data_IF_194273853042
#
_entry.id   IF_194273853042
#
_cell.length_a   1.000
_cell.length_b   1.000
_cell.length_c   1.000
_cell.angle_alpha   90.00
_cell.angle_beta   90.00
_cell.angle_gamma   90.00
#
_symmetry.space_group_name_H-M   'P 1'
#
loop_
_entity.id
_entity.type
_entity.pdbx_description
1 polymer ?
#
# COMPACT_ATOMS: atom_id res chain seq x y z
N UNK A 1 16.38 -5.26 0.34
CA UNK A 1 15.92 -6.08 -0.75
C UNK A 1 15.02 -5.39 -1.99
N UNK A 2 14.00 -4.55 -1.17
CA UNK A 2 12.35 -4.25 -1.74
C UNK A 2 12.90 -2.69 -2.91
N UNK A 3 13.45 -1.92 -2.53
CA UNK A 3 14.08 -1.17 -3.58
C UNK A 3 14.54 -1.45 -4.92
N UNK A 4 15.44 -2.53 -5.23
CA UNK A 4 15.96 -2.95 -5.90
C UNK A 4 14.89 -3.48 -6.98
N UNK A 5 13.82 -4.21 -6.22
CA UNK A 5 12.67 -4.64 -6.77
C UNK A 5 11.93 -3.75 -7.55
N UNK A 6 11.26 -2.61 -6.94
CA UNK A 6 10.38 -1.38 -7.67
C UNK A 6 11.51 -0.70 -8.88
N UNK A 7 12.57 -0.72 -8.41
CA UNK A 7 13.66 0.04 -9.66
C UNK A 7 13.70 -0.97 -10.90
N UNK A 8 13.80 -1.90 -10.68
CA UNK A 8 13.67 -3.03 -11.95
C UNK A 8 12.24 -3.02 -12.71
N UNK A 9 10.77 -2.95 -11.82
CA UNK A 9 9.85 -3.04 -12.47
C UNK A 9 9.31 -1.71 -13.54
N UNK A 10 10.03 -0.59 -12.91
CA UNK A 10 9.82 0.74 -13.27
C UNK A 10 10.72 0.40 -14.97
N UNK A 11 11.69 0.28 -14.28
CA UNK A 11 12.74 -0.07 -16.00
C UNK A 11 12.36 -0.61 -17.07
N UNK A 12 12.04 -2.01 -16.70
CA UNK A 12 11.13 -2.89 -17.14
C UNK A 12 10.00 -2.43 -18.24
N UNK A 13 9.24 -1.37 -17.40
CA UNK A 13 7.94 -1.34 -17.43
C UNK A 13 8.22 -0.07 -18.83
N UNK A 14 9.29 0.70 -18.58
CA UNK A 14 9.83 1.67 -19.57
C UNK A 14 10.18 1.58 -20.91
N UNK A 15 11.35 0.13 -20.58
CA UNK A 15 11.56 0.02 -21.93
C UNK A 15 10.30 -1.36 -22.96
N UNK A 16 9.40 -1.50 -22.04
CA UNK A 16 8.16 -2.03 -23.06
C UNK A 16 7.64 -1.35 -23.44
N UNK A 17 7.25 -0.01 -22.65
CA UNK A 17 6.39 0.92 -23.26
C UNK A 17 7.01 1.95 -24.35
N UNK A 18 7.91 1.91 -24.29
CA UNK A 18 9.07 2.77 -25.23
C UNK A 18 9.36 1.67 -26.86
N UNK A 19 9.48 0.48 -26.78
CA UNK A 19 9.67 -0.63 -27.93
C UNK A 19 7.80 -0.65 -28.32
N UNK A 20 6.86 -0.34 -27.47
CA UNK A 20 5.56 -0.39 -28.27
C UNK A 20 5.27 0.79 -28.63
N UNK A 21 5.72 2.02 -28.27
CA UNK A 21 5.48 3.42 -28.86
C UNK A 21 6.26 3.48 -30.36
N UNK A 22 7.83 2.95 -29.98
CA UNK A 22 8.39 2.44 -31.39
C UNK A 22 7.58 2.64 -32.30
N UNK A 23 7.38 0.92 -31.99
CA UNK A 23 6.41 -0.09 -33.40
C UNK A 23 5.42 0.66 -33.58
N UNK A 24 4.29 1.37 -33.00
CA UNK A 24 3.26 2.32 -33.25
C UNK A 24 2.92 3.33 -34.11
N UNK A 25 4.22 3.80 -33.70
CA UNK A 25 4.94 5.47 -34.15
C UNK A 25 4.69 4.69 -35.77
N UNK A 26 5.94 4.29 -35.98
CA UNK A 26 6.63 3.59 -37.35
C UNK A 26 5.09 2.98 -37.76
N UNK A 27 4.52 2.00 -37.45
CA UNK A 27 3.39 1.81 -38.10
C UNK A 27 2.43 2.39 -38.85
N UNK A 28 2.11 4.01 -37.67
CA UNK A 28 1.35 5.31 -38.00
C UNK A 28 1.72 6.05 -39.11
N UNK A 29 3.40 6.20 -38.89
CA UNK A 29 3.88 7.24 -40.14
C UNK A 29 3.87 5.84 -41.21
N UNK A 30 4.22 4.74 -41.79
CA UNK A 30 3.83 4.09 -42.64
C UNK A 30 2.74 4.63 -43.15
N UNK A 31 1.42 4.08 -42.11
CA UNK A 31 -0.10 3.99 -42.74
C UNK A 31 -0.57 5.56 -43.01
N UNK A 32 -0.19 6.64 -42.74
CA UNK A 32 -0.47 7.78 -43.52
C UNK A 32 0.55 7.60 -44.48
N UNK A 33 1.81 7.61 -44.81
CA UNK A 33 2.29 8.07 -45.48
C UNK A 33 2.32 6.77 -47.13
N UNK A 34 1.37 5.66 -46.75
CA UNK A 34 0.41 5.31 -47.89
C UNK A 34 -0.51 5.40 -48.15
N UNK A 35 -1.24 6.31 -47.63
CA UNK A 35 -2.92 6.59 -47.61
C UNK A 35 -2.30 8.29 -48.37
N UNK A 36 -1.32 8.88 -47.82
CA UNK A 36 -1.14 10.23 -48.95
C UNK A 36 -0.80 10.11 -49.99
N UNK A 37 0.58 9.03 -50.09
CA UNK A 37 0.97 8.66 -51.46
C UNK A 37 -0.36 7.80 -52.32
N UNK A 38 -1.06 7.31 -52.00
CA UNK A 38 -2.44 6.56 -52.80
C UNK A 38 -2.77 7.78 -53.34
N UNK A 39 -3.41 8.62 -52.34
CA UNK A 39 -4.32 9.67 -52.86
C UNK A 39 -3.57 10.50 -53.65
N UNK A 40 -2.68 10.88 -53.94
CA UNK A 40 -1.69 11.40 -54.37
C UNK A 40 -1.54 11.01 -56.27
N UNK A 41 -0.51 9.77 -56.11
CA UNK A 41 -0.65 8.48 -57.60
C UNK A 41 -2.13 8.30 -57.87
N UNK A 42 -3.11 8.07 -56.94
CA UNK A 42 -4.48 7.93 -57.54
C UNK A 42 -4.90 9.26 -58.50
N UNK A 43 -4.55 10.35 -58.00
CA UNK A 43 -5.19 11.46 -58.84
C UNK A 43 -4.01 12.03 -60.20
N UNK A 44 -2.98 11.38 -60.16
CA UNK A 44 -2.26 12.33 -61.44
C UNK A 44 -1.45 10.55 -61.97
N UNK A 45 -1.37 9.73 -61.52
CA UNK A 45 -1.04 8.22 -62.08
C UNK A 45 -1.99 7.79 -63.43
N UNK A 46 -3.00 8.08 -63.31
CA UNK A 46 -4.29 6.66 -64.02
C UNK A 46 -4.09 7.54 -65.57
N UNK A 47 -4.43 8.37 -65.73
CA UNK A 47 -4.50 9.65 -66.95
C UNK A 47 -2.62 9.14 -68.37
N UNK A 48 -1.45 9.04 -67.01
CA UNK A 48 -0.75 9.10 -67.72
C UNK A 48 0.10 7.38 -67.93
N UNK A 49 -0.29 6.86 -67.08
CA UNK A 49 -0.88 5.08 -67.09
C UNK A 49 -1.52 4.82 -68.31
N UNK A 50 -2.89 5.08 -68.30
CA UNK A 50 -3.64 5.11 -70.08
C UNK A 50 -3.07 5.46 -71.04
N UNK A 51 -2.23 6.50 -71.02
CA UNK A 51 -2.04 6.99 -72.41
C UNK A 51 0.17 6.12 -72.74
N UNK A 52 0.53 6.19 -71.81
CA UNK A 52 1.70 5.52 -72.15
C UNK A 52 1.42 3.86 -72.41
N UNK A 53 0.47 3.54 -71.97
CA UNK A 53 -0.06 1.75 -72.12
C UNK A 53 -0.75 1.37 -73.39
N UNK A 54 -1.75 2.90 -73.48
CA UNK A 54 -2.54 2.48 -74.85
C UNK A 54 -2.20 2.48 -76.15
N UNK A 55 -0.97 3.94 -76.05
CA UNK A 55 0.18 4.20 -77.24
C UNK A 55 0.94 3.34 -78.28
N UNK A 56 0.95 1.72 -76.93
CA UNK A 56 1.61 0.64 -77.78
C UNK A 56 1.50 -0.48 -76.87
N UNK A 57 0.90 -1.33 -77.82
CA UNK A 57 0.35 -2.62 -77.59
C UNK A 57 1.33 -4.02 -77.83
N UNK A 58 1.59 -4.01 -76.54
CA UNK A 58 2.33 -5.76 -76.70
C UNK A 58 3.80 -6.31 -76.53
N UNK A 59 4.87 -5.31 -75.60
CA UNK A 59 6.25 -5.28 -75.64
C UNK A 59 6.52 -5.95 -74.32
N UNK A 60 6.72 -6.87 -73.22
CA UNK A 60 6.84 -7.42 -72.26
C UNK A 60 7.93 -6.39 -71.52
N UNK A 61 8.76 -6.19 -72.96
CA UNK A 61 10.22 -5.03 -71.93
C UNK A 61 9.44 -3.71 -71.65
N UNK A 62 8.21 -3.23 -72.43
CA UNK A 62 7.74 -1.71 -72.11
C UNK A 62 7.07 -1.64 -70.61
N UNK A 63 6.61 -2.82 -70.65
CA UNK A 63 6.04 -2.78 -68.95
C UNK A 63 7.35 -2.97 -67.91
N UNK A 64 8.21 -3.74 -68.43
CA UNK A 64 9.41 -3.15 -67.26
C UNK A 64 9.82 -2.29 -67.78
N UNK A 65 10.40 -0.96 -68.72
CA UNK A 65 10.86 -0.25 -68.60
C UNK A 65 9.96 0.96 -67.68
N UNK A 66 8.54 0.45 -67.76
CA UNK A 66 7.35 2.18 -67.05
C UNK A 66 7.74 1.55 -65.88
N UNK A 67 7.64 -0.02 -65.21
CA UNK A 67 8.11 -0.46 -63.85
C UNK A 67 9.13 0.14 -63.40
N UNK A 68 10.50 0.06 -63.81
CA UNK A 68 11.48 0.68 -63.78
C UNK A 68 11.31 2.58 -63.45
N UNK A 69 11.09 2.82 -64.54
CA UNK A 69 11.01 4.51 -64.54
C UNK A 69 10.08 4.83 -63.27
N UNK A 70 8.94 4.27 -63.41
CA UNK A 70 8.16 4.77 -61.79
C UNK A 70 8.90 4.06 -60.12
N UNK A 71 9.64 3.34 -60.48
CA UNK A 71 10.60 3.13 -59.50
C UNK A 71 12.00 4.24 -59.27
N UNK A 72 12.18 4.68 -60.53
CA UNK A 72 13.59 5.59 -60.25
C UNK A 72 12.63 7.34 -59.41
N UNK A 73 11.43 7.29 -60.32
CA UNK A 73 10.83 8.57 -60.06
C UNK A 73 10.51 8.23 -58.07
N UNK A 74 10.35 7.52 -58.20
CA UNK A 74 9.25 6.81 -56.66
C UNK A 74 10.52 6.86 -55.80
N UNK A 75 11.77 6.87 -55.93
CA UNK A 75 13.23 6.90 -55.15
C UNK A 75 13.44 7.98 -53.99
N UNK A 76 12.82 9.07 -54.34
CA UNK A 76 13.02 9.61 -53.72
C UNK A 76 12.15 11.34 -52.72
N UNK A 77 11.02 9.97 -52.49
CA UNK A 77 9.73 10.84 -51.61
C UNK A 77 9.91 11.44 -50.05
N UNK A 78 9.94 12.19 -50.56
CA UNK A 78 10.22 13.48 -49.49
C UNK A 78 9.07 13.69 -48.38
N UNK A 79 8.64 12.80 -47.27
CA UNK A 79 7.56 13.16 -46.43
C UNK A 79 7.24 14.59 -45.87
N UNK A 80 5.87 14.89 -46.46
CA UNK A 80 5.17 16.24 -46.42
C UNK A 80 5.37 16.68 -44.92
N UNK A 81 6.07 15.80 -43.90
CA UNK A 81 5.26 16.19 -42.71
C UNK A 81 6.52 17.10 -41.78
N UNK A 82 6.05 17.61 -41.06
CA UNK A 82 6.87 18.39 -40.17
C UNK A 82 7.70 18.48 -39.07
N UNK A 83 8.14 16.95 -39.30
CA UNK A 83 8.99 16.09 -37.85
C UNK A 83 9.53 14.66 -39.07
N UNK A 84 11.03 15.14 -38.69
CA UNK A 84 11.93 14.00 -39.27
C UNK A 84 12.34 12.97 -38.83
N UNK A 85 10.94 12.21 -38.46
CA UNK A 85 11.30 11.45 -37.96
C UNK A 85 11.49 9.99 -39.44
N UNK A 86 10.63 10.45 -40.48
CA UNK A 86 11.73 9.38 -41.66
C UNK A 86 12.53 9.73 -42.64
N UNK A 87 13.41 9.48 -42.47
CA UNK A 87 14.36 9.75 -43.15
C UNK A 87 14.69 10.24 -45.27
N UNK A 88 14.22 8.70 -44.98
CA UNK A 88 13.76 8.74 -46.67
C UNK A 88 12.71 7.02 -47.29
N UNK A 89 11.82 7.63 -47.79
CA UNK A 89 11.06 6.74 -48.09
C UNK A 89 11.44 6.18 -49.56
N UNK A 90 11.04 4.63 -50.33
CA UNK A 90 11.26 4.71 -51.38
C UNK A 90 9.90 3.87 -51.91
N UNK A 91 9.14 3.94 -52.80
CA UNK A 91 8.16 3.29 -53.18
C UNK A 91 8.66 2.33 -54.62
N UNK A 92 8.15 1.04 -54.98
CA UNK A 92 8.46 0.18 -55.79
C UNK A 92 7.80 -0.48 -56.25
N UNK A 93 7.68 -0.91 -57.31
CA UNK A 93 6.11 -1.98 -58.21
C UNK A 93 6.73 -2.75 -57.59
N UNK A 94 5.66 -3.63 -56.76
CA UNK A 94 5.77 -5.10 -56.76
C UNK A 94 4.63 -5.45 -58.05
N UNK A 95 3.67 -5.07 -58.54
CA UNK A 95 3.37 -5.42 -59.87
C UNK A 95 2.62 -4.44 -60.12
N UNK A 96 2.93 -4.55 -62.21
CA UNK A 96 2.44 -3.18 -62.30
C UNK A 96 0.72 -3.61 -63.04
N UNK A 97 0.75 -4.26 -63.13
CA UNK A 97 -0.74 -4.92 -63.99
C UNK A 97 -1.16 -6.14 -63.11
N UNK A 98 -2.34 -5.91 -62.30
CA UNK A 98 -2.78 -6.92 -61.58
C UNK A 98 -4.35 -7.25 -61.68
N UNK A 99 -5.02 -8.17 -62.25
CA UNK A 99 -5.91 -8.86 -62.86
C UNK A 99 -7.20 -9.41 -61.37
N UNK A 100 -6.49 -9.36 -60.31
CA UNK A 100 -7.04 -9.23 -59.06
C UNK A 100 -6.56 -10.38 -57.98
N UNK A 101 -5.34 -9.98 -58.30
CA UNK A 101 -4.32 -10.35 -56.51
C UNK A 101 -5.15 -9.86 -55.11
N UNK A 102 -4.16 -10.72 -54.16
CA UNK A 102 -4.81 -9.91 -53.01
C UNK A 102 -3.65 -9.32 -52.74
N UNK A 103 -4.00 -7.90 -52.27
CA UNK A 103 -2.86 -7.57 -50.87
C UNK A 103 -2.12 -7.69 -50.19
N UNK A 104 -0.43 -7.30 -50.52
CA UNK A 104 0.27 -7.91 -49.51
C UNK A 104 -0.48 -6.57 -48.01
N UNK A 105 -0.02 -6.89 -47.15
CA UNK A 105 -0.23 -5.67 -46.01
C UNK A 105 1.17 -4.70 -46.14
N UNK A 106 0.73 -3.62 -46.28
CA UNK A 106 1.03 -2.27 -46.59
C UNK A 106 1.49 -1.77 -47.78
N UNK A 107 0.97 -2.95 -48.66
CA UNK A 107 0.74 -1.87 -50.09
C UNK A 107 -0.12 -1.47 -50.53
N UNK A 108 0.53 0.19 -51.70
CA UNK A 108 -0.40 0.85 -52.35
C UNK A 108 -0.84 -0.30 -53.12
N UNK A 109 -2.08 0.11 -53.46
CA UNK A 109 -2.85 0.27 -54.67
C UNK A 109 -3.46 1.37 -55.53
N UNK A 110 -3.01 1.80 -56.70
CA UNK A 110 -3.58 2.77 -57.50
C UNK A 110 -4.17 1.98 -58.45
N UNK A 111 -5.81 2.70 -58.88
CA UNK A 111 -6.73 2.09 -59.86
C UNK A 111 -6.39 2.85 -60.91
N UNK A 112 -6.53 2.18 -61.98
CA UNK A 112 -6.95 3.07 -63.75
C UNK A 112 -7.12 2.16 -64.40
N UNK A 113 -7.68 1.88 -65.47
CA UNK A 113 -8.49 2.03 -66.52
C UNK A 113 -7.75 1.61 -68.28
N UNK A 114 -7.87 0.77 -68.58
CA UNK A 114 -7.34 0.52 -70.07
C UNK A 114 -8.22 0.32 -70.95
N UNK A 115 -9.18 1.11 -71.54
CA UNK A 115 -10.35 0.99 -72.43
C UNK A 115 -11.60 1.12 -71.49
N UNK A 116 -12.41 -0.14 -71.11
CA UNK A 116 -13.75 -0.48 -70.25
C UNK A 116 -13.02 -1.60 -69.28
N UNK A 117 -11.81 -1.78 -68.85
CA UNK A 117 -11.12 -2.82 -68.18
C UNK A 117 -10.57 -2.08 -66.95
N UNK A 118 -10.98 -2.06 -65.57
CA UNK A 118 -10.64 -1.68 -64.49
C UNK A 118 -9.06 -2.14 -64.47
N UNK A 119 -7.96 -2.32 -64.00
CA UNK A 119 -6.16 -2.33 -63.76
C UNK A 119 -5.54 -1.85 -62.40
N UNK A 120 -5.28 -2.40 -61.52
CA UNK A 120 -4.84 -2.25 -60.57
C UNK A 120 -2.93 -2.20 -60.81
N UNK A 121 -2.15 -1.03 -59.92
CA UNK A 121 -0.92 -1.53 -59.91
C UNK A 121 -0.59 -1.58 -58.27
N UNK A 122 0.05 -1.97 -57.78
CA UNK A 122 0.72 -2.29 -56.22
C UNK A 122 1.93 -2.00 -55.90
N UNK A 123 2.37 -1.04 -55.20
CA UNK A 123 3.32 -0.59 -54.86
C UNK A 123 3.96 -0.88 -53.40
N UNK A 124 4.95 -1.06 -53.23
CA UNK A 124 5.19 -1.87 -51.76
C UNK A 124 6.47 -0.56 -51.08
N UNK A 125 6.09 0.06 -50.21
CA UNK A 125 6.78 1.09 -49.24
C UNK A 125 8.51 0.25 -48.45
N UNK A 126 9.12 1.25 -48.96
CA UNK A 126 10.48 0.97 -47.96
C UNK A 126 10.89 2.39 -47.17
N UNK A 127 10.56 2.49 -46.05
CA UNK A 127 10.98 3.71 -45.57
C UNK A 127 12.34 3.51 -44.30
N UNK A 128 13.21 4.16 -44.76
CA UNK A 128 13.86 4.99 -43.47
C UNK A 128 13.78 5.54 -42.30
N UNK A 129 13.61 5.20 -41.18
CA UNK A 129 13.56 5.94 -40.10
C UNK A 129 14.75 6.48 -39.20
N UNK A 130 14.75 7.48 -38.32
CA UNK A 130 15.36 7.93 -37.75
C UNK A 130 15.84 7.09 -36.70
N UNK A 131 15.96 6.09 -36.59
CA UNK A 131 15.46 5.84 -35.31
C UNK A 131 15.99 6.24 -34.33
N UNK A 132 17.63 6.73 -34.40
CA UNK A 132 17.69 7.14 -32.63
C UNK A 132 17.04 8.63 -32.10
N UNK A 133 16.93 9.08 -33.21
CA UNK A 133 15.39 10.09 -32.56
C UNK A 133 14.18 9.93 -32.47
N UNK A 134 13.43 8.90 -33.25
CA UNK A 134 12.12 8.36 -32.79
C UNK A 134 12.42 7.40 -31.47
N UNK A 135 13.46 6.29 -31.47
CA UNK A 135 13.60 5.71 -29.82
C UNK A 135 13.67 6.93 -28.82
N UNK A 136 14.77 8.59 -28.82
CA UNK A 136 14.64 9.13 -28.00
C UNK A 136 13.39 9.92 -27.50
N UNK A 137 12.26 10.12 -28.90
CA UNK A 137 11.24 10.75 -28.12
C UNK A 137 10.07 9.64 -27.64
N UNK A 138 9.96 8.50 -28.38
CA UNK A 138 9.15 7.35 -27.70
C UNK A 138 9.61 7.43 -26.34
N UNK A 139 10.77 7.22 -25.62
CA UNK A 139 11.40 6.71 -24.85
C UNK A 139 11.33 8.01 -23.83
N UNK A 140 11.07 9.15 -24.33
CA UNK A 140 10.80 10.15 -23.55
C UNK A 140 9.05 10.23 -23.04
N UNK A 141 8.42 10.33 -23.95
CA UNK A 141 7.12 9.97 -23.79
C UNK A 141 6.69 8.64 -22.78
N UNK A 142 7.75 7.78 -22.65
CA UNK A 142 7.35 6.54 -21.87
C UNK A 142 7.76 6.96 -20.35
N UNK A 143 8.95 7.98 -20.13
CA UNK A 143 9.81 8.10 -18.96
C UNK A 143 8.31 8.90 -18.11
N UNK A 144 7.64 10.25 -19.27
CA UNK A 144 7.09 11.07 -18.79
C UNK A 144 5.22 10.24 -18.28
N UNK A 145 4.96 9.19 -18.96
CA UNK A 145 3.82 8.57 -18.41
C UNK A 145 3.97 8.02 -17.19
N UNK A 146 5.13 7.37 -17.00
CA UNK A 146 5.39 6.64 -15.91
C UNK A 146 5.80 7.49 -14.59
N UNK A 147 6.74 8.77 -15.05
CA UNK A 147 6.31 9.74 -13.84
C UNK A 147 4.67 10.73 -13.15
N UNK A 148 3.85 10.33 -14.18
CA UNK A 148 2.53 11.02 -14.56
C UNK A 148 2.08 9.50 -13.40
N UNK A 149 2.48 7.78 -13.67
CA UNK A 149 1.72 7.10 -13.13
C UNK A 149 2.31 6.99 -11.28
N UNK A 150 3.51 7.17 -11.29
CA UNK A 150 4.01 7.18 -10.10
C UNK A 150 3.29 8.52 -8.99
N UNK A 151 3.40 9.63 -9.75
CA UNK A 151 3.03 10.64 -8.89
C UNK A 151 1.22 10.20 -8.70
N UNK A 152 0.05 9.49 -9.12
CA UNK A 152 -1.14 9.27 -9.41
C UNK A 152 -0.99 8.94 -7.74
N UNK A 153 -1.82 8.78 -6.59
CA UNK A 153 -2.20 8.25 -5.37
C UNK A 153 -2.41 7.03 -5.99
N UNK A 154 -1.51 6.10 -4.94
CA UNK A 154 -1.59 4.38 -5.25
C UNK A 154 -3.38 3.95 -4.81
N UNK A 155 -3.95 3.05 -5.95
CA UNK A 155 -4.88 2.59 -5.60
C UNK A 155 -4.83 1.88 -4.24
N UNK A 156 -6.40 2.08 -3.23
CA UNK A 156 -6.38 1.77 -2.28
C UNK A 156 -6.82 0.17 -2.97
N UNK A 157 -6.28 -1.00 -1.56
CA UNK A 157 -6.22 -2.32 -1.64
C UNK A 157 -7.64 -2.72 -0.93
N UNK A 158 -8.02 -3.54 -1.45
CA UNK A 158 -9.80 -4.18 -0.90
C UNK A 158 -9.42 -4.49 0.25
N UNK A 159 -8.34 -4.77 1.17
CA UNK A 159 -8.29 -4.76 2.69
C UNK A 159 -8.32 -3.67 3.45
N UNK A 160 -7.13 -2.20 2.75
CA UNK A 160 -7.68 -1.14 3.13
C UNK A 160 -8.79 -0.32 2.99
N UNK A 161 -9.60 -0.78 2.10
CA UNK A 161 -10.83 -0.07 1.35
C UNK A 161 -11.61 -1.00 2.54
N UNK A 162 -11.71 -2.15 3.11
CA UNK A 162 -12.75 -2.31 4.43
C UNK A 162 -12.40 -2.03 5.51
N UNK A 163 -11.31 -1.73 6.12
CA UNK A 163 -10.79 -1.18 7.12
C UNK A 163 -10.92 0.39 7.26
N UNK A 164 -11.07 0.87 6.35
CA UNK A 164 -11.21 2.59 6.23
C UNK A 164 -13.26 2.51 6.56
N UNK A 165 -13.84 1.31 5.67
CA UNK A 165 -15.47 1.23 5.68
C UNK A 165 -15.80 1.13 7.60
N UNK A 166 -14.94 0.02 8.14
CA UNK A 166 -15.23 -0.36 9.71
C UNK A 166 -14.77 1.39 10.46
N UNK A 167 -13.61 1.41 10.32
CA UNK A 167 -13.43 2.55 10.86
C UNK A 167 -14.84 3.76 11.17
N UNK A 168 -15.17 4.16 9.71
CA UNK A 168 -15.98 5.05 9.18
C UNK A 168 -17.16 5.08 10.44
N UNK A 169 -17.78 3.52 10.09
CA UNK A 169 -18.64 2.90 10.80
C UNK A 169 -18.77 3.31 12.55
N UNK A 170 -17.50 3.19 12.84
CA UNK A 170 -17.11 3.42 14.54
C UNK A 170 -17.22 5.23 14.85
N UNK A 171 -17.15 6.09 13.54
CA UNK A 171 -17.89 7.23 13.89
C UNK A 171 -16.33 7.92 12.86
N UNK A 172 -15.56 7.36 12.51
CA UNK A 172 -14.34 9.04 12.45
C UNK A 172 -15.01 9.09 10.82
N UNK A 173 -14.11 10.25 10.35
CA UNK A 173 -14.68 11.05 9.39
C UNK A 173 -13.76 10.14 8.36
N UNK A 174 -14.20 10.20 6.49
CA UNK A 174 -13.59 9.68 6.04
C UNK A 174 -12.14 9.65 5.55
N UNK A 175 -11.37 10.86 5.88
CA UNK A 175 -10.09 11.20 6.01
C UNK A 175 -9.53 11.00 6.88
N UNK A 176 -10.19 11.19 8.50
CA UNK A 176 -9.35 10.50 9.46
C UNK A 176 -9.25 9.26 9.60
N UNK A 177 -10.25 8.43 9.19
CA UNK A 177 -10.37 6.78 9.43
C UNK A 177 -9.16 6.43 7.74
N UNK A 178 -8.89 7.24 7.11
CA UNK A 178 -7.67 6.50 6.00
C UNK A 178 -6.20 7.00 6.40
N UNK A 179 -6.15 8.20 7.17
CA UNK A 179 -4.76 8.92 7.57
C UNK A 179 -4.83 7.06 8.79
N UNK A 180 -5.70 6.90 9.44
CA UNK A 180 -5.50 5.83 10.83
C UNK A 180 -5.48 4.86 9.83
N UNK A 181 -6.11 4.21 9.20
CA UNK A 181 -5.89 2.89 8.63
C UNK A 181 -4.65 2.84 7.83
N UNK A 182 -3.59 3.81 7.47
CA UNK A 182 -2.23 3.65 7.04
C UNK A 182 -0.98 3.55 8.08
N UNK A 183 -1.48 3.96 9.53
CA UNK A 183 -0.46 4.51 10.28
C UNK A 183 -0.53 3.33 11.79
N UNK A 184 -2.19 2.87 11.90
CA UNK A 184 -2.11 2.17 13.27
C UNK A 184 -2.06 0.41 12.67
N UNK A 185 -1.50 -0.14 13.80
CA UNK A 185 -1.18 -1.71 13.20
C UNK A 185 -2.57 -2.22 14.02
N UNK A 186 -2.18 -3.35 13.63
CA UNK A 186 -3.89 -4.19 14.33
C UNK A 186 -3.60 -4.01 15.64
N UNK A 187 -2.94 -3.83 16.36
CA UNK A 187 -2.61 -3.84 18.21
C UNK A 187 -3.22 -2.96 18.67
N UNK A 188 -3.15 -1.97 18.06
CA UNK A 188 -3.17 -0.19 18.47
C UNK A 188 -4.57 -0.28 17.97
N UNK A 189 -5.55 -0.98 16.75
CA UNK A 189 -6.91 -1.06 16.49
C UNK A 189 -7.45 -1.82 17.57
N UNK A 190 -6.90 -2.28 17.93
CA UNK A 190 -7.88 -3.20 19.78
C UNK A 190 -8.13 -2.16 20.43
N UNK A 191 -6.59 -1.45 21.03
CA UNK A 191 -7.14 -0.68 21.77
C UNK A 191 -7.86 0.33 21.51
N UNK A 192 -7.65 1.09 20.11
CA UNK A 192 -8.51 2.33 19.60
C UNK A 192 -10.26 1.51 19.83
N UNK A 193 -10.51 0.36 19.63
CA UNK A 193 -11.95 -0.28 19.59
C UNK A 193 -12.52 -0.49 21.01
N UNK A 194 -11.42 -0.97 21.88
CA UNK A 194 -11.71 -1.30 23.50
C UNK A 194 -12.09 0.48 23.79
N UNK A 195 -10.70 1.35 23.65
CA UNK A 195 -10.78 2.94 24.20
C UNK A 195 -12.36 3.54 24.16
N UNK A 196 -12.65 3.38 22.39
CA UNK A 196 -14.09 4.07 21.83
C UNK A 196 -15.05 3.38 23.11
N UNK A 197 -15.23 2.27 23.50
CA UNK A 197 -16.41 1.43 24.08
C UNK A 197 -16.42 2.10 25.34
N UNK A 198 -15.24 2.12 26.34
CA UNK A 198 -15.04 2.75 27.79
C UNK A 198 -15.28 4.06 27.55
N UNK A 199 -14.89 4.96 26.66
CA UNK A 199 -15.11 6.57 26.57
C UNK A 199 -16.38 6.91 25.78
N UNK A 200 -17.45 6.04 26.12
CA UNK A 200 -18.57 6.46 25.51
C UNK A 200 -18.86 7.33 23.59
N UNK A 201 -17.96 6.46 22.87
CA UNK A 201 -17.80 6.96 21.85
C UNK A 201 -16.84 7.97 21.19
N UNK A 202 -16.55 8.76 22.47
CA UNK A 202 -15.15 9.88 21.62
C UNK A 202 -13.62 9.23 21.17
N UNK A 203 -13.95 9.47 20.13
CA UNK A 203 -12.84 8.86 18.72
C UNK A 203 -11.60 9.57 19.09
N UNK A 204 -12.16 10.75 19.63
CA UNK A 204 -9.94 11.81 19.64
C UNK A 204 -9.62 10.90 20.84
N UNK A 205 -10.06 10.86 22.26
CA UNK A 205 -9.89 9.95 22.86
C UNK A 205 -9.67 8.47 23.02
N UNK A 206 -10.14 7.66 21.69
CA UNK A 206 -10.26 6.54 21.47
C UNK A 206 -8.45 6.51 21.10
N UNK A 207 -8.40 6.83 19.80
CA UNK A 207 -7.20 7.73 19.06
C UNK A 207 -6.00 7.97 20.02
N UNK A 208 -6.25 8.44 20.45
CA UNK A 208 -4.94 9.11 21.57
C UNK A 208 -4.42 7.61 22.61
N UNK A 209 -5.55 6.89 22.93
CA UNK A 209 -5.44 5.61 23.51
C UNK A 209 -4.45 4.71 22.45
N UNK A 210 -5.12 4.61 21.39
CA UNK A 210 -3.75 3.67 20.37
C UNK A 210 -2.80 3.86 20.34
N UNK A 211 -2.69 5.21 20.31
CA UNK A 211 -1.22 5.97 20.42
C UNK A 211 -0.47 6.09 21.53
N UNK A 212 -0.98 5.72 22.63
CA UNK A 212 -0.07 5.41 23.92
C UNK A 212 0.69 4.13 23.47
N UNK A 213 2.10 4.52 24.50
CA UNK A 213 2.65 3.32 24.98
C UNK A 213 2.41 2.54 25.57
N UNK A 214 2.65 1.21 26.04
CA UNK A 214 2.32 0.19 27.12
C UNK A 214 2.31 0.25 28.64
N UNK A 215 1.62 1.35 29.12
CA UNK A 215 2.25 1.82 30.51
C UNK A 215 0.64 1.68 31.41
N UNK A 216 1.00 1.32 32.55
CA UNK A 216 -0.02 1.16 33.56
C UNK A 216 0.07 2.50 34.83
N UNK A 217 -1.03 3.29 34.75
CA UNK A 217 -0.59 4.91 35.40
C UNK A 217 -1.37 4.28 36.84
N UNK A 218 -0.87 5.20 38.14
CA UNK A 218 -1.65 5.02 38.89
C UNK A 218 -1.97 6.42 39.57
N UNK A 219 -3.30 6.61 39.74
CA UNK A 219 -3.75 7.93 39.99
C UNK A 219 -3.87 7.50 41.65
N UNK A 220 -2.94 8.32 42.88
CA UNK A 220 -3.22 8.06 44.08
C UNK A 220 -3.69 9.38 45.00
N UNK A 221 -4.06 10.51 44.23
CA UNK A 221 -4.91 11.62 44.71
C UNK A 221 -6.75 10.92 44.19
N UNK A 222 -6.77 10.76 43.21
CA UNK A 222 -8.31 9.90 42.74
C UNK A 222 -8.46 8.62 42.66
N UNK A 223 -7.38 7.97 42.97
CA UNK A 223 -7.40 6.36 43.96
C UNK A 223 -8.17 5.62 42.30
N UNK A 224 -7.48 5.67 41.26
CA UNK A 224 -7.55 5.48 39.94
C UNK A 224 -6.57 5.03 39.66
N UNK A 225 -7.03 3.64 38.14
CA UNK A 225 -5.70 2.99 37.30
C UNK A 225 -6.21 3.70 35.93
N UNK A 226 -4.92 3.95 35.71
CA UNK A 226 -5.43 4.19 34.15
C UNK A 226 -4.36 3.21 33.21
N UNK A 227 -4.63 2.51 32.36
CA UNK A 227 -4.05 1.51 31.26
C UNK A 227 -4.30 1.64 29.97
N UNK A 228 -2.86 2.11 29.20
CA UNK A 228 -2.70 2.55 28.22
C UNK A 228 -4.18 3.62 27.81
N UNK A 229 -4.35 4.77 28.97
CA UNK A 229 -4.79 6.17 28.86
C UNK A 229 -6.83 5.21 29.42
N UNK A 230 -6.87 4.11 28.90
CA UNK A 230 -7.98 3.97 29.45
C UNK A 230 -8.49 3.67 30.91
N UNK A 231 -9.36 4.00 31.64
CA UNK A 231 -9.68 4.33 32.99
C UNK A 231 -9.96 3.23 33.69
N UNK A 232 -9.50 2.28 34.71
CA UNK A 232 -10.28 1.03 34.88
C UNK A 232 -10.35 1.29 36.76
N UNK A 233 -12.01 1.47 36.63
CA UNK A 233 -12.51 1.29 38.28
C UNK A 233 -11.77 0.48 39.15
N UNK A 234 -11.13 0.43 40.00
CA UNK A 234 -10.97 -0.74 41.15
C UNK A 234 -11.30 0.13 42.46
N UNK A 235 -11.94 -0.70 43.17
CA UNK A 235 -12.35 -0.42 44.73
C UNK A 235 -10.95 0.07 45.52
N UNK A 236 -11.19 0.66 46.26
CA UNK A 236 -10.17 1.08 47.10
C UNK A 236 -9.14 0.10 47.81
N UNK A 237 -9.24 -1.25 48.15
CA UNK A 237 -8.66 -2.50 48.58
C UNK A 237 -7.64 -2.74 47.95
N UNK A 238 -8.13 -3.10 46.54
CA UNK A 238 -7.71 -3.67 45.23
C UNK A 238 -6.51 -2.99 45.08
N UNK A 239 -7.11 -1.60 44.70
CA UNK A 239 -6.56 -0.15 43.97
C UNK A 239 -4.78 -0.55 45.08
N UNK A 240 -4.61 0.02 46.19
CA UNK A 240 -3.51 -0.12 47.26
C UNK A 240 -3.44 -1.29 47.31
N UNK A 241 -3.15 -2.46 46.74
CA UNK A 241 -2.79 -4.23 46.35
C UNK A 241 -2.09 -3.50 45.42
N UNK A 242 -2.36 -3.41 44.18
CA UNK A 242 -2.38 -3.09 42.90
C UNK A 242 -1.46 -2.59 42.75
N UNK A 243 -1.32 -0.95 43.37
CA UNK A 243 -0.16 -0.06 43.51
C UNK A 243 0.97 -0.54 44.84
N UNK A 244 1.16 -1.11 45.53
CA UNK A 244 1.62 -1.93 46.12
C UNK A 244 2.64 -3.03 45.66
N UNK A 245 2.04 -3.83 44.68
CA UNK A 245 2.86 -4.63 44.13
C UNK A 245 3.74 -4.16 42.76
N UNK A 246 3.35 -3.02 42.57
CA UNK A 246 3.79 -2.21 41.37
C UNK A 246 5.09 -1.45 42.04
N UNK A 247 4.73 -0.53 43.24
CA UNK A 247 6.08 -0.15 44.00
C UNK A 247 6.96 -1.51 44.20
N UNK A 248 6.75 -2.56 44.58
CA UNK A 248 7.58 -4.08 44.80
C UNK A 248 8.58 -4.17 43.37
N UNK A 249 7.86 -4.16 42.61
CA UNK A 249 7.97 -3.98 40.86
C UNK A 249 8.92 -2.80 40.58
N UNK A 250 8.84 -1.58 40.98
CA UNK A 250 9.85 -0.56 40.62
C UNK A 250 11.26 -1.21 41.60
N UNK A 251 11.33 -1.54 42.58
CA UNK A 251 12.09 -1.79 44.05
C UNK A 251 12.92 -3.21 43.36
N UNK A 252 12.87 -3.92 42.81
CA UNK A 252 13.39 -5.32 42.28
C UNK A 252 12.51 -5.98 41.22
N UNK A 253 13.09 -7.52 41.64
CA UNK A 253 12.35 -8.02 40.19
C UNK A 253 10.74 -8.50 40.92
N UNK A 254 10.02 -7.72 41.94
CA UNK A 254 8.77 -7.66 42.12
C UNK A 254 7.89 -9.18 42.47
N UNK A 255 8.85 -10.04 42.63
CA UNK A 255 8.42 -11.44 43.06
C UNK A 255 7.96 -11.46 44.84
N UNK A 256 6.85 -11.56 45.12
CA UNK A 256 6.21 -11.57 46.54
C UNK A 256 5.79 -13.16 46.48
N UNK A 257 6.30 -14.15 47.23
CA UNK A 257 6.48 -15.45 47.81
C UNK A 257 4.76 -15.17 48.77
N UNK A 258 4.21 -15.80 48.52
CA UNK A 258 2.80 -16.03 49.59
C UNK A 258 3.62 -16.77 51.31
N UNK A 259 2.56 -15.92 51.88
CA UNK A 259 2.94 -16.13 53.50
C UNK A 259 2.61 -17.72 53.46
N UNK A 260 2.99 -18.25 54.75
CA UNK A 260 2.17 -19.88 55.27
C UNK A 260 0.93 -19.33 55.85
N UNK A 261 0.00 -20.20 55.76
CA UNK A 261 -1.36 -20.11 55.91
C UNK A 261 -1.07 -20.32 57.74
N UNK A 262 -0.30 -20.34 58.09
CA UNK A 262 -0.16 -20.18 59.76
C UNK A 262 0.93 -18.99 60.38
N UNK A 263 1.78 -18.75 59.21
CA UNK A 263 2.47 -17.52 59.56
C UNK A 263 2.20 -15.82 58.33
N UNK A 264 1.29 -14.88 59.29
CA UNK A 264 1.03 -14.28 57.94
C UNK A 264 2.36 -13.28 58.03
N UNK A 265 2.62 -12.47 56.98
CA UNK A 265 3.25 -11.97 56.52
C UNK A 265 3.74 -10.11 57.31
N UNK A 266 4.41 -9.53 58.33
CA UNK A 266 4.11 -9.06 58.87
C UNK A 266 4.93 -7.61 58.34
N UNK A 267 6.01 -7.64 58.04
CA UNK A 267 7.14 -7.02 57.44
C UNK A 267 5.81 -6.20 56.01
N UNK A 268 5.25 -7.08 55.19
CA UNK A 268 4.32 -6.52 54.00
C UNK A 268 3.42 -6.00 54.18
N UNK A 269 2.66 -6.38 55.70
CA UNK A 269 1.63 -5.55 55.92
C UNK A 269 1.70 -4.26 56.52
N UNK A 270 2.75 -3.88 57.20
CA UNK A 270 3.48 -2.66 57.60
C UNK A 270 3.26 -1.82 56.59
N UNK A 271 4.13 -2.69 55.44
CA UNK A 271 4.27 -1.28 54.57
C UNK A 271 2.83 -0.91 53.49
N UNK A 272 2.67 -2.19 53.20
CA UNK A 272 0.56 -1.99 52.66
C UNK A 272 -0.18 -0.88 53.44
N UNK A 273 0.17 -0.67 54.72
CA UNK A 273 -0.57 0.02 55.83
C UNK A 273 0.23 1.13 55.60
N UNK A 274 1.56 1.57 55.81
CA UNK A 274 1.93 2.67 55.32
C UNK A 274 1.53 3.56 54.07
N UNK A 275 1.72 2.62 53.00
CA UNK A 275 0.71 2.91 51.62
C UNK A 275 -0.38 3.37 51.87
N UNK A 276 -1.54 2.87 52.46
CA UNK A 276 -2.63 3.01 52.98
C UNK A 276 -3.15 4.27 53.39
N UNK A 277 -2.80 4.02 54.70
CA UNK A 277 -2.48 5.30 55.55
C UNK A 277 -2.04 6.98 54.88
N UNK A 278 -0.62 6.81 54.28
CA UNK A 278 -0.88 7.61 53.00
C UNK A 278 -1.79 8.46 52.44
N UNK A 279 -2.03 7.24 51.77
CA UNK A 279 -2.95 7.78 50.11
C UNK A 279 -4.79 7.45 51.09
N UNK A 280 -5.05 7.53 51.81
CA UNK A 280 -6.53 7.33 52.29
C UNK A 280 -7.38 6.44 52.06
N UNK A 281 -6.63 5.24 52.47
CA UNK A 281 -7.28 3.80 52.34
C UNK A 281 -8.13 3.47 52.89
N UNK A 282 -9.11 2.15 53.16
CA UNK A 282 -9.84 1.49 53.78
C UNK A 282 -9.44 1.46 55.05
N UNK A 283 -9.96 2.13 56.03
CA UNK A 283 -9.90 2.17 57.76
C UNK A 283 -9.73 0.60 58.36
N UNK A 284 -10.81 -0.11 57.78
CA UNK A 284 -11.37 -1.64 58.59
C UNK A 284 -10.10 -2.15 57.52
N UNK A 285 -9.67 -2.20 56.94
CA UNK A 285 -8.56 -3.22 55.60
C UNK A 285 -7.18 -3.17 56.66
N UNK A 286 -6.78 -1.43 56.64
CA UNK A 286 -5.78 -1.11 57.61
C UNK A 286 -5.61 -1.58 58.95
N UNK A 287 -6.61 -1.74 59.96
CA UNK A 287 -7.19 -2.56 61.19
C UNK A 287 -7.16 -3.98 61.02
N UNK A 288 -7.14 -4.68 60.06
CA UNK A 288 -7.38 -6.60 59.71
C UNK A 288 -5.88 -6.44 59.31
N UNK A 289 -5.13 -5.63 58.51
CA UNK A 289 -3.76 -5.84 58.37
C UNK A 289 -2.72 -5.66 59.68
N UNK A 290 -2.96 -4.70 60.61
CA UNK A 290 -2.46 -4.38 61.46
C UNK A 290 -2.90 -5.94 62.82
N UNK A 291 -3.79 -6.37 62.66
CA UNK A 291 -4.18 -7.63 64.04
C UNK A 291 -3.63 -8.74 63.64
N UNK A 292 -4.03 -9.18 61.83
CA UNK A 292 -4.15 -9.98 61.48
C UNK A 292 -2.81 -10.32 60.52
N UNK A 293 -1.93 -9.66 60.61
CA UNK A 293 -0.65 -9.24 59.44
C UNK A 293 -1.16 -9.46 57.75
N UNK A 294 -0.56 -9.90 56.75
CA UNK A 294 -0.87 -10.32 55.52
C UNK A 294 -0.92 -11.74 55.15
N UNK A 295 -1.79 -12.04 54.91
CA UNK A 295 -2.38 -13.90 54.82
C UNK A 295 -2.46 -14.07 53.29
N UNK A 296 -2.24 -15.09 53.03
CA UNK A 296 -2.34 -15.71 51.26
C UNK A 296 -3.72 -15.62 51.24
N UNK A 297 -4.09 -15.64 51.60
CA UNK A 297 -6.35 -15.54 51.47
C UNK A 297 -6.86 -14.62 50.66
N UNK A 298 -5.94 -13.08 51.54
CA UNK A 298 -6.49 -12.18 51.25
C UNK A 298 -5.48 -11.43 50.28
N UNK A 299 -4.12 -11.93 49.73
CA UNK A 299 -3.70 -11.41 48.69
C UNK A 299 -4.21 -12.14 47.09
N UNK A 300 -4.67 -13.56 47.49
CA UNK A 300 -5.50 -14.23 46.66
C UNK A 300 -6.92 -13.54 46.01
N UNK A 301 -7.63 -13.11 46.83
CA UNK A 301 -9.10 -12.69 47.03
C UNK A 301 -8.56 -11.17 46.00
N UNK A 302 -7.50 -10.23 47.04
CA UNK A 302 -7.23 -8.80 45.69
C UNK A 302 -6.68 -9.00 44.99
N UNK A 303 -6.18 -9.98 44.18
CA UNK A 303 -5.27 -10.11 42.85
C UNK A 303 -6.18 -10.81 41.84
N UNK A 304 -7.67 -11.34 41.87
CA UNK A 304 -8.68 -11.88 41.89
C UNK A 304 -9.45 -11.00 41.29
N UNK A 305 -9.67 -10.29 42.31
CA UNK A 305 -10.48 -8.64 42.06
C UNK A 305 -9.82 -8.09 41.02
N UNK A 306 -8.85 -8.25 41.21
CA UNK A 306 -7.94 -6.97 40.31
C UNK A 306 -8.39 -7.13 38.98
N UNK A 307 -7.67 -8.67 38.87
CA UNK A 307 -8.05 -9.51 37.25
C UNK A 307 -9.22 -9.14 36.61
N UNK A 308 -10.61 -9.23 37.73
CA UNK A 308 -11.85 -9.85 37.21
C UNK A 308 -12.17 -8.11 36.80
N UNK A 309 -11.62 -6.58 36.91
CA UNK A 309 -12.02 -5.41 36.86
C UNK A 309 -11.56 -5.19 36.17
N UNK A 310 -9.53 -5.96 35.71
CA UNK A 310 -9.19 -5.40 34.30
C UNK A 310 -9.47 -6.08 33.41
N UNK A 311 -9.99 -7.44 33.66
CA UNK A 311 -10.55 -8.07 32.17
C UNK A 311 -11.65 -7.68 31.71
N UNK A 312 -13.03 -7.20 32.76
CA UNK A 312 -14.35 -6.61 32.51
C UNK A 312 -13.94 -4.88 31.78
N UNK A 313 -12.92 -4.32 32.10
CA UNK A 313 -13.15 -2.72 31.98
C UNK A 313 -12.22 -3.11 29.94
N UNK A 314 -11.07 -4.04 30.06
CA UNK A 314 -10.16 -4.07 28.53
C UNK A 314 -10.37 -5.99 27.68
N UNK A 315 -10.73 -6.18 28.58
CA UNK A 315 -10.56 -7.62 28.05
C UNK A 315 -9.70 -8.90 27.97
N UNK A 316 -10.13 -9.77 27.78
CA UNK A 316 -8.80 -10.65 28.54
C UNK A 316 -7.07 -10.41 27.47
N UNK A 317 -7.63 -10.57 26.38
CA UNK A 317 -6.14 -10.21 25.99
C UNK A 317 -5.61 -8.90 26.12
N UNK A 318 -5.60 -7.52 26.18
CA UNK A 318 -5.21 -6.40 26.46
C UNK A 318 -5.01 -6.31 27.80
N UNK A 319 -5.70 -7.37 28.67
CA UNK A 319 -5.87 -6.92 30.03
C UNK A 319 -3.97 -8.00 30.49
N UNK A 320 -4.03 -8.93 29.92
CA UNK A 320 -3.21 -9.90 29.94
C UNK A 320 -1.61 -9.82 30.25
N UNK A 321 -1.02 -8.64 29.78
CA UNK A 321 0.28 -7.49 30.56
C UNK A 321 0.44 -7.13 31.28
N UNK A 322 -0.86 -6.92 32.05
CA UNK A 322 -0.97 -5.78 33.32
C UNK A 322 -1.15 -6.77 34.24
N UNK A 323 -1.81 -8.28 33.90
CA UNK A 323 -2.34 -8.81 35.03
C UNK A 323 -0.86 -9.36 35.86
N UNK A 324 -1.30 -10.45 36.90
CA UNK A 324 -0.22 -10.91 37.81
C UNK A 324 0.49 -12.44 37.08
N UNK A 325 1.52 -12.52 37.15
CA UNK A 325 2.05 -13.55 36.93
C UNK A 325 1.95 -14.53 38.27
N UNK A 326 2.51 -15.57 38.03
CA UNK A 326 2.53 -17.00 38.98
C UNK A 326 3.54 -18.13 39.11
N UNK A 327 4.36 -18.22 39.57
CA UNK A 327 5.06 -19.11 39.68
C UNK A 327 5.61 -20.33 40.88
N UNK A 328 5.62 -21.40 40.73
CA UNK A 328 5.87 -22.25 41.82
C UNK A 328 7.01 -22.38 42.55
N UNK A 329 7.24 -22.00 44.27
CA UNK A 329 8.58 -21.89 44.73
C UNK A 329 8.38 -23.18 44.72
N UNK A 330 10.39 -23.97 44.01
CA UNK A 330 10.51 -25.80 44.69
C UNK A 330 11.06 -25.48 45.79
N UNK A 331 11.46 -24.77 46.82
CA UNK A 331 11.75 -24.67 47.64
C UNK A 331 10.68 -24.96 49.22
N UNK A 332 9.42 -24.11 48.95
CA UNK A 332 8.50 -23.98 49.98
C UNK A 332 7.27 -24.68 49.22
N UNK A 333 7.33 -25.27 47.87
CA UNK A 333 6.33 -25.42 47.81
C UNK A 333 4.92 -24.49 46.79
N UNK A 334 4.95 -23.31 47.72
CA UNK A 334 3.82 -22.21 47.31
C UNK A 334 4.66 -21.61 46.63
N UNK A 335 3.44 -20.52 46.05
CA UNK A 335 3.57 -19.87 44.64
C UNK A 335 3.96 -18.10 44.90
N UNK A 336 4.95 -18.03 43.91
CA UNK A 336 4.92 -16.44 44.41
C UNK A 336 4.55 -15.92 42.49
N UNK A 337 4.07 -14.36 42.95
CA UNK A 337 3.70 -13.87 42.47
C UNK A 337 4.30 -12.51 41.91
N UNK A 338 3.99 -11.79 40.68
CA UNK A 338 4.30 -10.10 40.06
C UNK A 338 3.77 -9.74 39.41
N UNK A 339 3.90 -8.75 39.26
CA UNK A 339 3.09 -7.93 38.25
C UNK A 339 3.94 -8.19 36.73
N UNK A 340 3.08 -8.57 35.31
CA UNK A 340 3.52 -9.03 34.36
C UNK A 340 4.54 -7.52 33.47
N UNK A 341 3.84 -6.35 33.81
CA UNK A 341 4.53 -5.22 33.37
C UNK A 341 5.97 -5.43 33.66
N UNK A 342 6.66 -4.46 32.49
CA UNK A 342 8.01 -4.00 33.05
C UNK A 342 7.70 -2.38 33.97
N UNK A 343 8.91 -2.61 34.93
CA UNK A 343 9.74 -1.52 35.94
C UNK A 343 8.82 -0.32 35.63
N UNK A 344 9.74 0.30 34.54
CA UNK A 344 9.34 1.81 33.58
C UNK A 344 8.37 1.68 32.93
N UNK A 345 7.54 0.81 33.16
CA UNK A 345 6.14 1.53 32.58
C UNK A 345 4.95 1.42 33.61
N UNK A 346 5.35 1.10 34.80
CA UNK A 346 4.53 1.54 35.70
C UNK A 346 4.68 2.85 36.51
N UNK A 347 3.82 3.63 36.53
CA UNK A 347 3.45 5.40 36.54
C UNK A 347 3.24 5.74 37.36
N UNK A 348 3.49 5.92 38.21
CA UNK A 348 2.77 6.99 39.92
C UNK A 348 2.51 8.32 39.28
N UNK A 349 1.42 8.74 39.47
CA UNK A 349 0.62 10.46 39.28
C UNK A 349 0.84 10.91 40.78
N UNK A 350 1.75 11.73 41.63
CA UNK A 350 1.34 12.01 42.83
C UNK A 350 1.24 13.87 42.53
N UNK A 351 0.40 14.33 43.28
CA UNK A 351 0.13 15.85 43.16
C UNK A 351 1.00 16.67 44.25
#
# INVERSE_FOLDING_TARGET
>A
MFLNRIHRYHVLLWVLLSIGFCALAAWQAERSLARDLSAQLNQSLPEKLALALQARLSDDDLSQWVAHRLDQDLQSLTPASGLPLVRHCAARVTQLVDDGGAAAWGDIRVLWHMGSEPRSTWLALDCQYNWPLLAASQSLLALLLIVAIALLPRPLSRAQRGRIAQLTERGLSPLQARSVSETLTDDQLLWFDRALQCNGGDTDQALAAAAMDHQLEFDCASQQVRVHGILVKLAKTPFFYYLWYARLRQQGDGWLLNPPVNRPDREGADSLIELMSEHGGHAKSINDLRDNGLRAKTLDQNRNKIRDELISALGEDLAAAYLFESERDMKSGRYRYRLAIAPAQAIFVTI
#
